data_IF_884589343626
#
_entry.id   IF_884589343626
#
_cell.length_a   1.000
_cell.length_b   1.000
_cell.length_c   1.000
_cell.angle_alpha   90.00
_cell.angle_beta   90.00
_cell.angle_gamma   90.00
#
_symmetry.space_group_name_H-M   'P 1'
#
loop_
_entity.id
_entity.type
_entity.pdbx_description
1 polymer ?
#
# COMPACT_ATOMS: atom_id res chain seq x y z
N UNK A 1 5.93 -21.51 5.73
CA UNK A 1 5.31 -20.55 5.45
C UNK A 1 5.41 -20.24 3.79
N UNK A 2 4.56 -20.18 3.31
CA UNK A 2 4.55 -20.10 1.80
C UNK A 2 4.50 -18.63 1.31
N UNK A 3 5.11 -17.86 1.54
CA UNK A 3 5.74 -16.52 0.83
C UNK A 3 5.86 -16.77 -0.33
N UNK A 4 5.81 -16.04 -1.61
CA UNK A 4 7.04 -16.19 -2.57
C UNK A 4 7.96 -15.05 -2.58
N UNK A 5 9.34 -15.02 -2.96
CA UNK A 5 10.43 -13.98 -2.92
C UNK A 5 9.66 -12.87 -2.09
N UNK A 6 10.82 -12.15 -0.85
CA UNK A 6 10.61 -10.82 -0.56
C UNK A 6 11.63 -10.08 -1.16
N UNK A 7 11.89 -8.52 -0.56
CA UNK A 7 13.01 -8.15 -0.98
C UNK A 7 13.92 -7.71 0.01
N UNK A 8 15.08 -7.90 -0.40
CA UNK A 8 16.52 -8.33 0.04
C UNK A 8 16.20 -7.43 1.79
N UNK A 9 15.64 -6.24 1.68
CA UNK A 9 15.39 -5.17 3.17
C UNK A 9 14.35 -5.89 4.12
N UNK A 10 13.62 -6.89 3.53
CA UNK A 10 12.86 -8.01 4.16
C UNK A 10 13.37 -9.36 4.34
N UNK A 11 13.58 -9.03 5.99
CA UNK A 11 14.14 -10.25 6.63
C UNK A 11 12.64 -11.26 6.83
N UNK A 12 13.10 -12.89 6.71
CA UNK A 12 12.39 -13.31 8.08
C UNK A 12 12.28 -13.23 9.53
N UNK A 13 12.81 -12.56 10.26
CA UNK A 13 12.53 -11.99 11.38
C UNK A 13 11.30 -10.93 11.44
N UNK A 14 11.85 -9.90 10.41
CA UNK A 14 10.39 -8.86 9.76
C UNK A 14 9.30 -9.60 9.83
N UNK A 15 8.97 -10.13 9.32
CA UNK A 15 8.39 -11.17 9.13
C UNK A 15 7.59 -11.87 10.12
N UNK A 16 8.34 -11.56 11.19
CA UNK A 16 7.38 -12.92 12.14
C UNK A 16 7.26 -10.97 13.08
N UNK A 17 7.68 -10.25 13.02
CA UNK A 17 7.97 -9.19 13.94
C UNK A 17 6.41 -8.52 13.47
N UNK A 18 6.18 -8.53 12.08
CA UNK A 18 5.07 -8.63 11.68
C UNK A 18 3.73 -8.95 12.13
N UNK A 19 3.82 -10.46 12.15
CA UNK A 19 2.77 -11.12 12.20
C UNK A 19 2.26 -10.85 14.24
N UNK A 20 3.38 -10.84 14.84
CA UNK A 20 3.32 -10.52 15.96
C UNK A 20 3.05 -9.32 16.91
N UNK A 21 2.83 -8.02 15.77
CA UNK A 21 3.05 -6.70 16.26
C UNK A 21 1.73 -7.19 17.12
N UNK A 22 1.46 -6.37 18.07
CA UNK A 22 0.36 -5.87 18.94
C UNK A 22 -0.34 -5.02 18.41
N UNK A 23 -0.93 -5.33 17.18
CA UNK A 23 -1.65 -4.08 16.63
C UNK A 23 -3.01 -3.34 18.00
N UNK A 24 -2.95 -2.29 17.57
CA UNK A 24 -4.25 -0.89 18.34
C UNK A 24 -5.67 -1.02 17.16
N UNK A 25 -6.55 -0.96 17.74
CA UNK A 25 -7.61 -0.96 17.15
C UNK A 25 -7.96 0.51 16.49
N UNK A 26 -6.96 1.60 16.62
CA UNK A 26 -6.45 2.65 16.10
C UNK A 26 -5.82 2.84 15.39
N UNK A 27 -5.08 1.59 15.17
CA UNK A 27 -3.95 1.51 13.71
C UNK A 27 -4.48 1.84 12.31
N UNK A 28 -3.93 2.05 11.43
CA UNK A 28 -3.90 2.35 10.35
C UNK A 28 -3.20 1.54 9.58
N UNK A 29 -3.57 1.02 8.89
CA UNK A 29 -2.41 0.32 7.67
C UNK A 29 -3.41 0.40 6.27
N UNK A 30 -2.48 1.13 5.18
CA UNK A 30 -2.42 1.20 4.07
C UNK A 30 -2.18 -0.39 3.17
N UNK A 31 -2.83 -1.54 3.05
CA UNK A 31 -2.55 -2.44 2.05
C UNK A 31 -2.46 -2.68 0.45
N UNK A 32 -1.92 -3.02 0.05
CA UNK A 32 -2.26 -3.29 -1.15
C UNK A 32 -1.15 -4.39 -2.22
N UNK A 33 -1.50 -5.39 -3.23
CA UNK A 33 -0.15 -5.36 -4.15
C UNK A 33 0.55 -4.28 -4.46
N UNK A 34 1.54 -4.55 -4.75
CA UNK A 34 2.33 -3.50 -5.29
C UNK A 34 1.83 -2.89 -6.31
N UNK A 35 2.66 -1.33 -6.54
CA UNK A 35 1.85 -0.65 -7.40
C UNK A 35 0.38 -0.54 -7.86
N UNK A 36 0.03 -0.99 -6.85
CA UNK A 36 -1.82 -0.54 -6.71
C UNK A 36 -1.74 0.92 -6.60
N UNK A 37 -1.16 2.06 -6.25
CA UNK A 37 -1.85 3.20 -5.88
C UNK A 37 -1.67 3.68 -4.35
N UNK A 38 -0.44 2.41 -3.56
CA UNK A 38 -0.16 3.03 -2.30
C UNK A 38 0.15 4.04 -1.71
N UNK A 39 1.35 4.72 -2.35
CA UNK A 39 1.92 5.62 -1.96
C UNK A 39 0.71 7.16 -1.92
N UNK A 40 -0.06 7.22 -2.61
CA UNK A 40 -1.23 7.77 -3.26
C UNK A 40 -2.20 7.89 -2.23
N UNK A 41 -2.40 6.68 -1.79
CA UNK A 41 -3.10 6.75 -0.53
C UNK A 41 -2.59 6.74 1.00
N UNK A 42 -1.39 6.47 0.63
CA UNK A 42 -0.42 7.07 1.79
C UNK A 42 -0.43 8.87 2.08
N UNK A 43 -0.70 9.63 0.88
CA UNK A 43 -0.40 11.13 0.61
C UNK A 43 -1.59 11.33 1.32
N UNK A 44 -3.15 11.12 1.06
CA UNK A 44 -4.41 10.61 1.25
C UNK A 44 -4.43 10.90 2.80
N UNK A 45 -4.40 9.16 3.59
CA UNK A 45 -4.14 9.49 5.00
C UNK A 45 -3.12 10.58 5.80
N UNK A 46 -2.28 10.77 4.58
CA UNK A 46 -0.97 11.77 5.59
C UNK A 46 -1.46 12.49 6.54
N UNK A 47 -2.25 13.57 4.96
CA UNK A 47 -3.35 14.62 4.82
C UNK A 47 -4.20 14.91 6.28
N UNK A 48 -5.06 13.48 6.16
CA UNK A 48 -6.19 13.42 7.04
C UNK A 48 -5.58 13.41 8.10
N UNK A 49 -4.72 12.79 8.76
CA UNK A 49 -4.36 12.68 9.91
C UNK A 49 -3.17 13.63 10.29
N UNK A 50 -2.51 14.50 9.87
CA UNK A 50 -1.74 15.47 10.28
C UNK A 50 -2.43 16.78 10.43
N UNK A 51 -3.32 17.09 9.58
CA UNK A 51 -4.35 18.15 9.92
C UNK A 51 -4.38 19.01 10.85
N UNK A 52 -4.40 20.00 11.13
CA UNK A 52 -4.74 20.55 12.58
C UNK A 52 -6.03 20.41 13.03
N UNK A 53 -6.01 20.40 14.51
CA UNK A 53 -7.21 20.23 15.41
C UNK A 53 -7.42 21.53 16.04
N UNK A 54 -8.15 22.62 15.30
CA UNK A 54 -9.18 23.20 15.76
C UNK A 54 -7.87 24.32 16.68
N UNK A 55 -8.46 24.18 18.28
CA UNK A 55 -7.62 25.16 19.32
C UNK A 55 -5.73 24.46 19.62
N UNK A 56 -5.63 23.26 19.02
CA UNK A 56 -4.46 22.35 18.49
C UNK A 56 -3.54 23.27 17.97
N UNK A 57 -2.29 23.54 18.58
CA UNK A 57 -1.04 24.29 17.64
C UNK A 57 -0.72 22.72 16.81
N UNK A 58 -0.98 23.47 14.98
CA UNK A 58 -0.86 22.43 13.64
C UNK A 58 0.36 21.69 14.48
N UNK A 59 1.02 20.00 13.85
CA UNK A 59 2.02 19.70 14.23
C UNK A 59 3.26 20.73 13.91
N UNK A 60 4.36 20.81 14.20
CA UNK A 60 5.42 21.88 13.93
C UNK A 60 6.00 21.98 12.46
N UNK A 61 5.81 21.11 12.04
CA UNK A 61 6.74 21.26 10.56
C UNK A 61 5.33 20.03 9.57
N UNK A 62 5.24 20.41 8.36
CA UNK A 62 5.39 19.12 7.49
C UNK A 62 6.16 18.63 7.35
N UNK A 63 5.85 16.86 7.35
CA UNK A 63 6.43 15.99 7.20
C UNK A 63 7.05 16.31 5.38
N UNK A 64 8.52 15.76 5.52
CA UNK A 64 9.30 16.11 4.39
C UNK A 64 9.56 14.99 3.17
N UNK A 65 8.93 13.41 3.69
CA UNK A 65 8.65 11.93 3.14
C UNK A 65 7.72 11.72 3.85
N UNK A 66 7.18 10.95 2.35
CA UNK A 66 5.80 10.72 3.25
C UNK A 66 5.90 8.81 4.77
N UNK A 67 6.90 8.67 4.48
CA UNK A 67 7.90 7.51 4.40
C UNK A 67 7.67 7.56 7.07
N UNK A 68 7.92 8.93 7.14
CA UNK A 68 8.02 9.88 8.17
C UNK A 68 6.44 9.56 9.06
N UNK A 69 5.08 9.53 8.32
CA UNK A 69 3.69 9.29 8.78
C UNK A 69 3.52 7.78 8.37
N UNK A 70 3.85 7.26 6.94
CA UNK A 70 3.23 5.91 6.83
C UNK A 70 4.65 5.25 6.28
N UNK A 71 5.23 4.91 7.56
CA UNK A 71 6.60 3.63 7.22
C UNK A 71 6.17 2.39 6.37
N UNK A 72 7.01 2.07 5.55
CA UNK A 72 6.61 0.75 5.18
C UNK A 72 7.17 -0.29 5.90
N UNK A 73 6.40 -1.27 6.43
CA UNK A 73 5.57 -2.04 7.61
C UNK A 73 7.30 -3.40 7.72
N UNK A 74 6.75 -4.39 6.72
CA UNK A 74 7.98 -5.01 6.49
C UNK A 74 9.33 -4.96 6.12
N UNK A 75 9.56 -4.46 7.03
CA UNK A 75 11.09 -3.70 6.45
C UNK A 75 11.97 -3.39 7.76
N UNK A 76 12.94 -4.45 7.63
CA UNK A 76 14.72 -4.27 8.29
C UNK A 76 14.31 -3.16 9.36
N UNK A 77 14.99 -1.99 8.72
CA UNK A 77 15.30 -1.26 9.32
C UNK A 77 14.02 -0.13 10.24
N UNK A 78 12.92 -0.45 10.31
CA UNK A 78 11.41 -0.31 11.02
C UNK A 78 11.19 -0.73 12.24
N UNK A 79 12.48 -1.81 12.48
CA UNK A 79 12.48 -2.52 13.62
C UNK A 79 13.70 -2.06 14.47
N UNK A 80 13.44 -2.63 15.61
CA UNK A 80 14.68 -2.66 16.40
C UNK A 80 14.85 -4.15 16.91
N UNK A 81 15.33 -4.75 16.25
CA UNK A 81 15.59 -6.24 16.12
C UNK A 81 16.41 -6.44 16.97
N UNK A 82 17.60 -5.24 17.77
CA UNK A 82 18.87 -5.72 18.62
C UNK A 82 18.05 -5.85 19.78
N UNK A 83 17.23 -5.15 20.27
CA UNK A 83 16.82 -5.21 21.63
C UNK A 83 15.19 -5.57 21.85
N UNK A 84 14.38 -5.21 21.17
CA UNK A 84 13.31 -5.94 20.92
C UNK A 84 12.91 -6.12 20.11
N UNK A 85 12.82 -7.63 19.13
CA UNK A 85 12.31 -7.91 17.82
C UNK A 85 10.71 -7.78 17.40
N UNK A 86 10.32 -7.45 18.29
CA UNK A 86 8.79 -6.90 17.77
C UNK A 86 8.50 -5.97 18.34
N UNK A 87 9.24 -5.07 18.01
CA UNK A 87 9.18 -3.47 18.66
C UNK A 87 9.64 -2.32 17.07
N UNK A 88 9.03 -1.52 16.83
CA UNK A 88 9.40 -0.02 16.24
C UNK A 88 11.02 0.28 16.61
N UNK A 89 11.55 0.26 15.58
CA UNK A 89 12.34 1.45 15.46
C UNK A 89 12.43 2.77 16.27
N UNK A 90 13.29 3.53 17.16
CA UNK A 90 13.10 4.58 18.16
C UNK A 90 12.34 5.95 16.75
N UNK A 91 13.23 5.98 15.47
CA UNK A 91 12.58 7.28 14.82
C UNK A 91 11.30 6.69 14.24
N UNK A 92 10.57 5.80 14.22
CA UNK A 92 9.23 5.31 13.51
C UNK A 92 8.23 5.93 14.67
N UNK A 93 8.69 5.52 15.85
CA UNK A 93 7.86 6.01 17.13
C UNK A 93 8.12 7.52 17.16
N UNK A 94 8.77 8.17 17.33
CA UNK A 94 9.11 9.55 17.24
C UNK A 94 7.98 10.22 16.20
N UNK A 95 8.50 9.77 15.22
CA UNK A 95 7.42 10.49 14.08
C UNK A 95 6.02 10.19 14.07
N UNK A 96 5.85 8.85 14.37
CA UNK A 96 4.33 8.75 14.81
C UNK A 96 3.61 9.79 16.09
N UNK A 97 5.07 9.71 17.08
CA UNK A 97 4.20 10.82 17.95
C UNK A 97 4.70 12.02 17.47
N UNK A 98 5.53 12.75 16.59
CA UNK A 98 5.37 14.01 15.98
C UNK A 98 4.18 14.55 15.46
N UNK A 99 4.03 13.36 13.82
CA UNK A 99 3.20 13.71 13.10
C UNK A 99 1.78 13.38 13.03
N UNK A 100 1.67 12.48 14.13
CA UNK A 100 0.13 11.57 13.90
C UNK A 100 -0.10 11.77 15.60
N UNK A 101 0.24 12.21 16.49
CA UNK A 101 -0.08 12.33 17.83
C UNK A 101 0.27 11.19 18.41
N UNK A 102 1.06 10.13 17.84
CA UNK A 102 1.19 9.00 18.60
C UNK A 102 0.16 7.53 17.77
N UNK A 103 -1.02 7.94 17.15
CA UNK A 103 -1.45 6.96 16.75
C UNK A 103 -0.25 6.26 15.08
N UNK A 104 -0.18 5.61 15.13
CA UNK A 104 0.66 4.32 14.50
C UNK A 104 -0.27 3.89 12.96
N UNK A 105 0.75 4.40 11.88
CA UNK A 105 0.04 4.34 10.62
C UNK A 105 1.31 3.83 9.65
N UNK A 106 0.92 2.58 8.96
CA UNK A 106 2.10 1.93 8.20
C UNK A 106 1.58 1.68 6.86
N UNK A 107 2.27 1.21 5.98
CA UNK A 107 2.22 0.89 4.51
C UNK A 107 2.67 -0.24 4.38
N UNK A 108 1.64 -1.14 3.58
CA UNK A 108 2.37 -3.03 3.77
C UNK A 108 1.83 -3.22 2.53
N UNK A 109 2.89 -4.36 1.63
CA UNK A 109 2.11 -5.23 0.65
C UNK A 109 1.91 -6.41 1.32
N UNK A 110 2.01 -7.09 2.34
CA UNK A 110 1.08 -8.27 2.97
C UNK A 110 0.32 -8.92 3.04
N UNK A 111 -0.05 -10.05 2.56
CA UNK A 111 -1.01 -10.86 2.73
C UNK A 111 -1.80 -10.66 4.07
N UNK A 112 -3.26 -11.10 4.18
CA UNK A 112 -3.58 -10.91 4.97
C UNK A 112 -3.22 -11.99 6.10
N UNK A 113 -2.68 -13.07 5.75
CA UNK A 113 -2.58 -13.98 6.97
C UNK A 113 -0.78 -13.35 7.73
N UNK A 114 -0.31 -12.79 7.44
CA UNK A 114 0.99 -11.92 8.00
C UNK A 114 0.33 -10.74 8.59
N UNK A 115 -0.86 -10.19 8.24
CA UNK A 115 -1.35 -9.01 9.13
C UNK A 115 -1.53 -9.04 10.76
N UNK A 116 -0.65 -8.05 11.53
CA UNK A 116 -0.96 -8.08 12.51
C UNK A 116 -3.16 -8.13 13.01
N UNK A 117 -2.84 -8.51 14.36
CA UNK A 117 -4.22 -8.66 15.18
C UNK A 117 -4.51 -7.50 16.03
N UNK A 118 -5.38 -7.09 16.24
CA UNK A 118 -5.67 -6.29 17.92
C UNK A 118 -5.97 -7.13 18.57
N UNK A 119 -5.09 -6.37 19.90
CA UNK A 119 -4.72 -7.19 21.07
C UNK A 119 -5.59 -6.16 22.30
N UNK A 120 -6.09 -7.28 23.03
CA UNK A 120 -7.02 -6.20 24.41
C UNK A 120 -5.71 -5.95 25.08
N UNK A 121 -6.59 -4.87 26.38
CA UNK A 121 -5.67 -4.61 27.68
C UNK A 121 -5.03 -5.67 28.22
N UNK A 122 -5.13 -6.92 28.22
CA UNK A 122 -4.60 -7.90 28.57
C UNK A 122 -3.90 -8.76 27.45
N UNK A 123 -3.60 -7.96 26.60
CA UNK A 123 -2.51 -8.51 25.32
C UNK A 123 -3.13 -9.66 24.56
N UNK A 124 -3.82 -10.29 24.72
CA UNK A 124 -4.44 -11.33 24.00
C UNK A 124 -5.22 -11.01 22.86
N UNK A 125 -4.63 -11.03 21.75
CA UNK A 125 -4.65 -11.02 20.38
C UNK A 125 -6.48 -11.39 19.89
N UNK A 126 -6.99 -10.43 19.64
CA UNK A 126 -8.52 -10.79 19.07
C UNK A 126 -8.25 -11.06 17.81
N UNK A 127 -9.40 -12.14 17.30
CA UNK A 127 -9.96 -11.78 15.88
C UNK A 127 -10.42 -10.79 14.98
N UNK A 128 -9.83 -9.52 15.20
CA UNK A 128 -9.99 -8.80 14.77
C UNK A 128 -8.80 -7.69 14.29
N UNK A 129 -8.84 -7.44 12.84
CA UNK A 129 -7.98 -6.72 12.43
C UNK A 129 -8.24 -5.06 12.78
N UNK A 130 -7.13 -4.18 12.63
CA UNK A 130 -6.93 -2.59 12.92
C UNK A 130 -8.05 -1.81 12.02
N UNK A 131 -7.49 -0.51 11.53
CA UNK A 131 -8.16 -0.01 10.62
C UNK A 131 -6.93 -0.39 9.28
N UNK A 132 -8.02 -0.93 8.67
CA UNK A 132 -7.06 -0.87 7.48
C UNK A 132 -7.80 0.07 5.81
N UNK A 133 -7.05 0.74 4.78
CA UNK A 133 -7.55 0.94 3.71
C UNK A 133 -6.38 -0.23 2.65
N UNK A 134 -7.14 -0.78 1.85
CA UNK A 134 -6.76 -1.51 1.11
C UNK A 134 -7.29 -1.20 -0.24
N UNK A 135 -6.23 -0.97 -1.06
CA UNK A 135 -6.07 -0.36 -2.24
C UNK A 135 -6.10 -1.09 -3.81
N UNK A 136 -6.66 -2.06 -4.35
CA UNK A 136 -6.96 -2.53 -5.18
C UNK A 136 -6.81 -1.61 -6.26
N UNK A 137 -6.36 -2.66 -7.48
CA UNK A 137 -5.96 -1.88 -9.20
C UNK A 137 -5.61 -3.20 -10.09
N UNK A 138 -6.36 -2.99 -11.39
CA UNK A 138 -6.07 -4.05 -12.44
C UNK A 138 -4.60 -4.46 -12.48
N UNK A 139 -4.92 -6.26 -12.39
CA UNK A 139 -3.38 -6.70 -11.96
C UNK A 139 -2.29 -6.54 -13.52
N UNK A 140 -2.73 -6.13 -14.67
CA UNK A 140 -2.53 -6.14 -15.58
C UNK A 140 -1.13 -4.55 -15.61
N UNK A 141 -2.52 -3.56 -15.48
CA UNK A 141 -1.50 -2.41 -15.11
C UNK A 141 -0.79 -2.32 -13.80
N UNK A 142 -0.77 -3.00 -12.60
CA UNK A 142 0.14 -3.40 -11.22
C UNK A 142 1.79 -4.20 -12.24
N UNK A 143 1.30 -5.00 -12.84
CA UNK A 143 2.57 -5.51 -13.75
C UNK A 143 3.53 -4.79 -14.32
N UNK A 144 2.97 -3.42 -15.31
CA UNK A 144 3.80 -2.92 -16.72
C UNK A 144 4.30 -1.81 -15.00
N UNK A 145 3.71 -1.55 -14.23
CA UNK A 145 4.00 -0.71 -13.40
C UNK A 145 5.15 -0.96 -12.42
N UNK A 146 5.22 -2.59 -12.05
CA UNK A 146 5.96 -3.01 -11.07
C UNK A 146 6.96 -3.38 -12.17
N UNK A 147 7.39 -3.56 -13.37
CA UNK A 147 8.12 -4.00 -14.33
C UNK A 147 9.07 -2.68 -14.22
N UNK A 148 8.52 -1.26 -14.68
CA UNK A 148 9.26 -0.17 -14.62
C UNK A 148 9.93 0.16 -13.25
N UNK A 149 9.39 0.38 -11.92
CA UNK A 149 9.95 0.00 -10.84
C UNK A 149 10.96 -0.85 -10.77
N UNK A 150 10.78 -2.08 -10.75
CA UNK A 150 12.22 -2.98 -10.36
C UNK A 150 13.22 -2.34 -11.55
N UNK A 151 13.09 -2.26 -12.93
CA UNK A 151 14.03 -2.25 -13.44
C UNK A 151 15.12 -0.57 -13.36
N UNK A 152 14.46 0.07 -12.73
CA UNK A 152 15.31 1.41 -12.55
C UNK A 152 15.29 1.27 -11.20
N UNK A 153 15.13 0.04 -10.20
CA UNK A 153 16.22 -0.07 -9.10
C UNK A 153 17.58 -0.88 -9.34
N UNK A 154 18.49 -0.56 -8.57
CA UNK A 154 19.65 -1.91 -8.21
C UNK A 154 19.19 -3.09 -8.32
N UNK A 155 20.04 -4.11 -9.04
CA UNK A 155 19.64 -5.44 -9.03
C UNK A 155 20.16 -5.77 -7.16
N UNK A 156 20.80 -5.59 -6.88
CA UNK A 156 21.43 -6.18 -5.06
C UNK A 156 20.06 -5.20 -4.22
N UNK A 157 18.94 -4.05 -4.49
CA UNK A 157 17.95 -4.01 -3.86
C UNK A 157 16.84 -4.49 -4.06
N UNK A 158 16.87 -5.60 -5.33
CA UNK A 158 15.70 -6.46 -5.61
C UNK A 158 15.23 -5.74 -7.06
N UNK A 159 16.33 -5.33 -7.65
CA UNK A 159 15.75 -4.29 -9.41
C UNK A 159 15.76 -5.88 -9.77
N UNK A 160 15.39 -5.79 -11.32
CA UNK A 160 15.05 -6.62 -12.27
C UNK A 160 15.60 -6.19 -13.61
N UNK A 161 16.84 -7.01 -14.06
CA UNK A 161 17.62 -6.88 -14.93
C UNK A 161 17.43 -7.05 -15.89
N UNK A 162 16.19 -7.82 -16.43
CA UNK A 162 15.53 -8.90 -17.66
C UNK A 162 14.18 -8.14 -18.41
N UNK A 163 14.33 -7.96 -19.61
CA UNK A 163 13.39 -7.62 -20.65
C UNK A 163 12.43 -8.10 -19.76
N UNK A 164 10.97 -7.43 -21.02
CA UNK A 164 9.70 -7.40 -20.37
C UNK A 164 9.13 -8.94 -20.35
N UNK A 165 9.51 -9.32 -21.43
CA UNK A 165 8.42 -10.59 -21.45
C UNK A 165 8.94 -11.87 -20.08
N UNK A 166 10.38 -11.94 -19.71
CA UNK A 166 10.57 -12.60 -18.67
C UNK A 166 10.02 -12.04 -17.35
N UNK A 167 10.23 -10.49 -17.29
CA UNK A 167 9.43 -10.05 -15.80
C UNK A 167 8.16 -10.58 -16.04
N UNK A 168 7.93 -10.52 -17.19
CA UNK A 168 6.16 -11.24 -17.12
C UNK A 168 5.48 -12.62 -16.78
N UNK A 169 6.17 -13.68 -17.63
CA UNK A 169 6.58 -15.02 -17.07
C UNK A 169 7.39 -15.20 -15.66
N UNK A 170 7.69 -13.99 -14.94
CA UNK A 170 8.27 -14.10 -13.73
C UNK A 170 6.93 -13.80 -12.41
N UNK A 171 6.32 -12.70 -13.04
CA UNK A 171 5.42 -12.05 -12.37
C UNK A 171 3.95 -12.89 -12.68
N UNK A 172 3.48 -13.66 -13.75
CA UNK A 172 2.36 -14.39 -13.85
C UNK A 172 2.42 -15.60 -13.14
N UNK A 173 3.46 -16.24 -12.87
CA UNK A 173 3.72 -17.10 -12.18
C UNK A 173 3.77 -16.77 -10.54
N UNK A 174 4.40 -15.60 -9.98
CA UNK A 174 4.30 -15.06 -8.60
C UNK A 174 5.38 -15.39 -8.27
N UNK A 175 6.36 -15.74 -8.80
CA UNK A 175 7.91 -16.03 -8.55
C UNK A 175 8.37 -14.76 -8.33
N UNK A 176 8.43 -13.40 -8.26
CA UNK A 176 9.00 -12.17 -8.14
C UNK A 176 8.36 -12.13 -6.83
N UNK A 177 9.17 -10.67 -6.41
CA UNK A 177 8.94 -10.02 -4.77
C UNK A 177 7.30 -9.90 -4.39
N UNK A 178 6.71 -10.62 -3.62
CA UNK A 178 5.30 -10.07 -3.01
C UNK A 178 4.52 -11.13 -3.32
N UNK A 179 4.88 -12.57 -4.34
CA UNK A 179 4.39 -13.41 -5.09
C UNK A 179 3.19 -12.96 -5.71
N UNK A 180 2.14 -13.90 -6.07
CA UNK A 180 1.11 -13.86 -7.18
C UNK A 180 0.30 -12.59 -6.55
N UNK A 181 0.00 -11.53 -7.80
CA UNK A 181 -1.14 -11.08 -7.96
C UNK A 181 -2.72 -11.49 -7.25
N UNK A 182 -3.03 -12.55 -7.93
CA UNK A 182 -4.23 -13.14 -7.84
C UNK A 182 -4.36 -13.51 -6.53
N UNK A 183 -3.23 -14.14 -5.83
CA UNK A 183 -3.44 -15.12 -4.56
C UNK A 183 -3.28 -14.10 -3.73
N UNK A 184 -2.47 -12.71 -3.86
CA UNK A 184 -2.93 -11.79 -2.96
C UNK A 184 -4.36 -10.81 -2.59
N UNK A 185 -4.94 -10.89 -3.68
CA UNK A 185 -6.23 -10.30 -3.79
C UNK A 185 -7.06 -11.44 -3.43
N UNK A 186 -7.06 -12.78 -3.62
CA UNK A 186 -7.73 -13.64 -3.10
C UNK A 186 -7.60 -13.47 -1.47
N UNK A 187 -6.25 -13.61 -0.89
CA UNK A 187 -6.18 -13.86 0.42
C UNK A 187 -6.96 -12.66 1.39
N UNK A 188 -7.56 -11.53 0.66
CA UNK A 188 -8.44 -10.14 0.98
C UNK A 188 -9.76 -10.60 1.05
N UNK A 189 -10.30 -11.54 -0.05
CA UNK A 189 -11.35 -11.27 -0.11
C UNK A 189 -12.19 -11.36 1.11
N UNK A 190 -11.81 -12.21 2.20
CA UNK A 190 -13.11 -12.25 3.27
C UNK A 190 -13.08 -11.10 4.24
N UNK A 191 -11.51 -10.54 3.67
CA UNK A 191 -11.65 -9.20 4.82
C UNK A 191 -11.73 -7.95 4.17
N UNK A 192 -12.76 -7.57 2.70
CA UNK A 192 -13.58 -6.92 2.21
C UNK A 192 -14.79 -6.83 2.59
N UNK A 193 -15.53 -7.51 3.53
CA UNK A 193 -16.60 -7.30 4.18
C UNK A 193 -16.52 -6.99 5.51
N UNK A 194 -15.40 -6.85 6.16
CA UNK A 194 -14.75 -6.53 7.85
C UNK A 194 -15.44 -5.11 7.99
N UNK A 195 -15.89 -4.40 8.75
CA UNK A 195 -16.34 -3.23 8.96
C UNK A 195 -15.08 -2.49 8.94
N UNK A 196 -13.37 -2.84 9.75
CA UNK A 196 -12.36 -2.48 9.73
C UNK A 196 -12.34 -2.49 8.27
N UNK A 197 -12.24 -2.51 7.27
CA UNK A 197 -11.39 -2.39 5.98
C UNK A 197 -11.82 -1.71 4.76
N UNK A 198 -11.87 -0.79 4.56
CA UNK A 198 -12.37 0.04 3.41
C UNK A 198 -11.16 -0.27 2.31
N UNK A 199 -12.36 -0.58 1.35
CA UNK A 199 -11.70 -1.27 -0.25
C UNK A 199 -11.69 0.01 -1.21
N UNK A 200 -10.50 0.36 -1.90
CA UNK A 200 -10.57 1.41 -2.67
C UNK A 200 -10.11 1.07 -3.95
N UNK A 201 -10.90 1.12 -4.89
CA UNK A 201 -10.37 1.07 -6.55
C UNK A 201 -9.10 2.14 -7.15
N UNK A 202 -8.10 1.77 -7.38
CA UNK A 202 -7.76 2.53 -7.96
C UNK A 202 -8.76 3.61 -9.19
N UNK A 203 -9.00 3.21 -10.30
CA UNK A 203 -9.42 3.65 -11.04
C UNK A 203 -10.90 4.18 -11.16
N UNK A 204 -11.29 3.83 -9.25
CA UNK A 204 -12.64 5.13 -8.49
C UNK A 204 -11.95 6.37 -7.84
N UNK A 205 -10.86 5.76 -7.24
CA UNK A 205 -9.80 6.91 -6.94
C UNK A 205 -9.62 8.13 -8.29
N UNK A 206 -9.41 7.34 -9.84
CA UNK A 206 -8.75 8.23 -10.30
C UNK A 206 -10.30 9.18 -10.96
N UNK A 207 -12.11 8.49 -10.79
CA UNK A 207 -12.74 9.25 -11.45
C UNK A 207 -13.03 10.01 -10.36
N UNK A 208 -13.07 9.77 -9.14
CA UNK A 208 -13.69 10.53 -8.19
C UNK A 208 -12.57 10.75 -6.86
N UNK A 209 -11.58 11.56 -6.67
CA UNK A 209 -11.09 11.81 -5.87
C UNK A 209 -11.61 12.37 -4.49
N UNK A 210 -12.58 13.99 -4.72
CA UNK A 210 -13.01 14.07 -3.58
C UNK A 210 -13.63 13.40 -2.93
N UNK A 211 -14.63 11.91 -3.19
CA UNK A 211 -15.14 11.13 -2.80
C UNK A 211 -14.06 9.75 -2.34
N UNK A 212 -13.43 9.43 -2.64
CA UNK A 212 -11.92 9.02 -2.20
C UNK A 212 -11.87 9.39 -0.68
N UNK A 213 -11.05 10.86 -0.93
CA UNK A 213 -10.86 11.47 0.15
C UNK A 213 -11.63 11.51 1.61
N UNK A 214 -13.00 11.85 0.79
CA UNK A 214 -14.31 11.64 2.84
C UNK A 214 -14.21 10.02 2.72
N UNK A 215 -14.34 9.21 1.94
CA UNK A 215 -14.42 7.49 2.44
C UNK A 215 -13.31 7.37 3.60
N UNK A 216 -12.15 7.90 2.76
CA UNK A 216 -11.03 7.45 3.71
C UNK A 216 -11.31 8.21 5.25
N UNK A 217 -11.37 9.68 4.64
CA UNK A 217 -11.46 10.28 6.33
C UNK A 217 -12.39 9.60 7.58
N UNK A 218 -13.50 9.38 6.86
CA UNK A 218 -14.65 8.65 7.58
C UNK A 218 -14.32 7.39 8.09
N UNK A 219 -13.24 6.62 7.26
CA UNK A 219 -12.89 5.38 7.78
C UNK A 219 -11.47 5.65 9.00
N UNK A 220 -10.87 6.69 8.61
CA UNK A 220 -9.25 6.35 9.51
C UNK A 220 -10.09 7.13 10.70
N UNK A 221 -10.51 8.31 10.39
CA UNK A 221 -10.49 9.87 11.57
C UNK A 221 -12.31 10.05 11.92
N UNK A 222 -13.03 9.23 11.67
CA UNK A 222 -14.69 9.40 12.08
C UNK A 222 -15.34 10.11 13.07
N UNK A 223 -14.19 9.98 14.06
CA UNK A 223 -14.63 11.20 14.94
C UNK A 223 -14.62 12.53 14.93
N UNK A 224 -14.03 13.22 13.16
CA UNK A 224 -13.16 14.24 13.01
C UNK A 224 -14.19 14.38 11.64
N UNK A 225 -14.96 14.51 11.36
CA UNK A 225 -15.53 14.83 9.59
C UNK A 225 -14.51 15.99 9.50
N UNK A 226 -14.29 16.20 8.09
CA UNK A 226 -13.93 17.27 7.27
C UNK A 226 -14.83 18.18 7.07
N UNK A 227 -14.19 19.20 7.06
CA UNK A 227 -14.77 20.88 6.63
C UNK A 227 -14.77 20.31 5.47
N UNK A 228 -15.40 21.41 4.38
CA UNK A 228 -15.55 21.19 3.03
C UNK A 228 -14.14 21.78 2.57
N UNK A 229 -13.81 22.70 3.37
CA UNK A 229 -12.35 23.56 2.77
C UNK A 229 -11.59 22.88 3.10
N UNK A 230 -11.76 22.10 3.99
CA UNK A 230 -10.17 21.02 4.42
C UNK A 230 -10.14 19.72 3.53
N UNK A 231 -11.31 19.10 3.35
CA UNK A 231 -11.49 18.00 1.68
C UNK A 231 -11.60 18.80 0.37
N UNK A 232 -11.75 19.90 0.42
CA UNK A 232 -10.95 20.57 -0.74
C UNK A 232 -9.70 20.62 -0.95
N UNK A 233 -8.67 21.34 0.16
CA UNK A 233 -7.83 21.55 0.15
C UNK A 233 -6.78 20.22 0.20
N UNK A 234 -7.19 19.32 0.61
CA UNK A 234 -6.54 17.92 0.87
C UNK A 234 -6.82 17.38 -0.45
N UNK A 235 -7.91 17.14 -1.57
CA UNK A 235 -8.29 16.51 -2.08
C UNK A 235 -7.22 17.09 -3.56
N UNK A 236 -6.69 18.77 -3.57
CA UNK A 236 -6.24 19.78 -4.25
C UNK A 236 -5.17 19.03 -4.47
N UNK A 237 -4.44 18.85 -3.29
CA UNK A 237 -2.96 18.47 -2.60
C UNK A 237 -2.87 16.81 -3.19
N UNK A 238 -3.77 16.10 -3.59
CA UNK A 238 -3.68 14.87 -3.73
C UNK A 238 -3.98 14.67 -5.16
N UNK A 239 -3.99 15.82 -6.00
CA UNK A 239 -3.99 15.44 -7.51
C UNK A 239 -2.63 14.59 -8.08
N UNK A 240 -2.48 14.06 -9.30
CA UNK A 240 -1.86 13.42 -9.96
C UNK A 240 -0.15 14.48 -9.99
N UNK A 241 -1.03 15.96 -10.50
CA UNK A 241 0.13 17.10 -10.88
C UNK A 241 0.75 17.80 -9.41
N UNK A 242 -0.43 17.58 -8.64
CA UNK A 242 0.51 17.98 -7.02
C UNK A 242 1.62 16.86 -6.52
N UNK A 243 1.50 15.95 -6.64
CA UNK A 243 2.40 14.43 -6.32
C UNK A 243 3.38 14.65 -7.04
N UNK A 244 3.23 14.84 -8.36
CA UNK A 244 4.33 14.58 -9.22
C UNK A 244 5.47 16.23 -9.34
N UNK A 245 4.79 16.98 -8.60
CA UNK A 245 5.52 18.78 -8.66
C UNK A 245 6.57 18.73 -7.57
N UNK A 246 6.00 17.51 -6.15
CA UNK A 246 6.85 17.29 -5.12
C UNK A 246 6.87 15.60 -4.94
N UNK A 247 7.74 15.18 -6.20
CA UNK A 247 8.13 13.81 -5.89
C UNK A 247 9.23 13.69 -4.68
N UNK A 248 9.94 14.37 -4.45
CA UNK A 248 10.99 13.75 -3.71
C UNK A 248 9.79 13.52 -1.81
N UNK A 249 8.74 13.61 -1.53
CA UNK A 249 8.21 13.61 -0.52
C UNK A 249 7.62 12.11 -0.91
N UNK A 250 7.62 11.36 -1.71
CA UNK A 250 7.05 10.16 -2.47
C UNK A 250 8.15 8.99 -2.88
N UNK A 251 9.20 9.49 -3.53
CA UNK A 251 10.01 8.58 -3.92
C UNK A 251 11.10 7.87 -3.38
N UNK A 252 10.50 5.87 -2.83
CA UNK A 252 11.27 5.48 -2.34
C UNK A 252 12.71 5.75 -1.66
N UNK A 253 13.21 5.37 -0.28
CA UNK A 253 14.69 6.04 -0.18
C UNK A 253 15.22 5.02 0.29
N UNK A 254 14.56 3.99 0.31
CA UNK A 254 15.26 2.43 0.81
C UNK A 254 15.62 1.80 -0.50
N UNK A 255 15.78 2.33 -1.64
CA UNK A 255 16.54 1.86 -2.43
C UNK A 255 17.51 2.12 -3.51
N UNK A 256 18.39 1.99 -3.80
CA UNK A 256 18.91 3.00 -5.02
C UNK A 256 18.43 2.91 -6.30
N UNK A 257 18.33 3.99 -6.94
CA UNK A 257 17.53 4.33 -8.34
C UNK A 257 19.08 4.31 -9.56
N UNK A 258 18.77 3.49 -10.36
CA UNK A 258 19.77 3.46 -11.50
C UNK A 258 19.43 3.86 -12.64
N UNK A 259 18.51 4.31 -12.64
CA UNK A 259 17.76 5.76 -13.95
C UNK A 259 17.52 6.42 -13.71
N UNK A 260 18.16 8.16 -13.39
CA UNK A 260 17.90 9.06 -13.37
C UNK A 260 16.60 9.26 -13.97
N UNK A 261 16.19 9.30 -14.90
CA UNK A 261 15.02 9.79 -15.78
C UNK A 261 13.78 9.03 -14.78
N UNK A 262 13.78 8.26 -14.44
CA UNK A 262 12.74 7.78 -13.61
C UNK A 262 12.21 8.65 -12.96
N UNK A 263 11.07 8.55 -12.80
CA UNK A 263 10.18 9.30 -11.67
C UNK A 263 8.82 7.85 -11.78
N UNK A 264 8.77 8.35 -10.26
CA UNK A 264 7.97 7.30 -9.07
C UNK A 264 6.62 7.43 -9.33
N UNK A 265 6.16 8.88 -9.45
CA UNK A 265 4.71 8.91 -9.97
C UNK A 265 5.18 9.31 -11.24
N UNK A 266 4.67 8.06 -12.52
CA UNK A 266 5.06 8.19 -13.83
C UNK A 266 3.99 9.12 -14.54
N UNK A 267 2.25 8.35 -14.46
CA UNK A 267 1.30 8.33 -15.32
C UNK A 267 0.16 8.66 -14.53
N UNK A 268 -0.20 7.81 -13.82
CA UNK A 268 -1.06 8.36 -12.98
C UNK A 268 -2.52 7.73 -13.95
N UNK A 269 -2.42 6.81 -14.63
CA UNK A 269 -3.31 6.00 -15.45
C UNK A 269 -3.81 4.98 -15.16
N UNK A 270 -4.69 3.97 -15.95
CA UNK A 270 -5.48 2.91 -15.72
C UNK A 270 -5.55 2.88 -17.06
N UNK A 271 -5.38 1.33 -17.63
CA UNK A 271 -5.27 0.60 -18.62
C UNK A 271 -3.55 1.03 -19.74
N UNK A 272 -2.64 1.33 -19.24
CA UNK A 272 -1.27 1.34 -19.95
C UNK A 272 -1.02 0.14 -20.07
N UNK A 273 -1.53 -0.92 -19.79
CA UNK A 273 -1.01 -2.22 -20.14
C UNK A 273 -1.40 -2.74 -21.55
N UNK A 274 -2.69 -1.94 -21.98
CA UNK A 274 -3.04 -2.57 -24.06
C UNK A 274 -1.85 -1.86 -24.48
N UNK A 275 -0.90 -1.19 -24.18
CA UNK A 275 0.18 -0.78 -25.25
C UNK A 275 1.63 -1.99 -24.84
N UNK A 276 1.62 -2.77 -23.56
CA UNK A 276 2.83 -3.01 -23.32
C UNK A 276 2.38 -4.60 -23.79
N UNK A 277 1.01 -5.53 -23.19
CA UNK A 277 1.19 -6.85 -23.13
C UNK A 277 0.56 -7.19 -24.82
N UNK A 278 1.67 -8.59 -24.91
CA UNK A 278 0.95 -9.09 -26.58
C UNK A 278 -0.72 -9.39 -26.19
N UNK A 279 -1.25 -10.12 -27.49
CA UNK A 279 -1.99 -10.74 -27.05
C UNK A 279 -2.34 -12.00 -26.52
N UNK A 280 -1.08 -12.60 -26.89
CA UNK A 280 -0.67 -13.83 -25.78
C UNK A 280 -0.76 -13.75 -24.32
N UNK A 281 -0.25 -12.91 -24.04
CA UNK A 281 0.20 -12.03 -22.50
C UNK A 281 -1.22 -11.72 -21.60
N UNK A 282 -1.76 -11.19 -22.88
CA UNK A 282 -3.28 -10.70 -22.37
C UNK A 282 -4.57 -12.10 -22.31
N UNK A 283 -4.74 -12.97 -23.39
CA UNK A 283 -4.81 -14.56 -22.71
C UNK A 283 -4.40 -15.34 -21.46
N UNK A 284 -2.62 -15.42 -21.34
CA UNK A 284 -2.62 -16.14 -19.86
C UNK A 284 -2.92 -15.25 -19.21
N UNK A 285 -3.14 -14.39 -19.25
CA UNK A 285 -3.54 -13.39 -17.82
C UNK A 285 -5.28 -13.87 -17.61
N UNK A 286 -5.97 -13.31 -19.06
CA UNK A 286 -7.07 -14.31 -18.56
C UNK A 286 -7.43 -15.33 -18.30
N UNK A 287 -6.84 -16.45 -18.26
CA UNK A 287 -7.11 -17.81 -18.42
C UNK A 287 -6.45 -18.00 -16.90
N UNK A 288 -5.04 -17.69 -16.19
CA UNK A 288 -4.88 -17.55 -14.72
C UNK A 288 -5.96 -16.46 -14.30
N UNK A 289 -6.43 -15.73 -14.18
CA UNK A 289 -7.76 -14.86 -13.49
C UNK A 289 -9.03 -15.81 -13.60
N UNK A 290 -9.32 -16.62 -14.43
CA UNK A 290 -10.23 -17.49 -14.47
C UNK A 290 -9.68 -19.16 -13.60
N UNK A 291 -8.64 -19.30 -13.73
CA UNK A 291 -8.11 -20.68 -12.64
C UNK A 291 -8.25 -20.04 -10.85
N UNK A 292 -8.11 -18.39 -10.85
CA UNK A 292 -7.87 -18.03 -9.36
C UNK A 292 -8.81 -17.45 -9.52
N UNK A 293 -10.17 -17.13 -9.90
CA UNK A 293 -11.26 -16.10 -9.40
C UNK A 293 -12.59 -16.86 -9.75
N UNK A 294 -12.48 -18.05 -10.75
CA UNK A 294 -13.11 -18.68 -11.05
C UNK A 294 -14.01 -18.46 -12.54
N UNK A 295 -14.59 -19.00 -13.07
CA UNK A 295 -14.97 -18.94 -14.88
C UNK A 295 -15.65 -17.36 -15.56
N UNK A 296 -15.91 -16.26 -14.28
CA UNK A 296 -16.17 -15.47 -14.68
C UNK A 296 -14.61 -14.05 -15.06
N UNK A 297 -13.45 -15.04 -14.26
CA UNK A 297 -12.55 -14.77 -14.83
C UNK A 297 -11.99 -13.26 -13.83
N UNK A 298 -11.72 -12.03 -14.44
CA UNK A 298 -11.23 -10.41 -13.68
C UNK A 298 -12.44 -10.42 -13.29
N UNK A 299 -13.90 -10.19 -13.69
CA UNK A 299 -15.27 -10.08 -13.15
C UNK A 299 -15.79 -10.60 -12.31
N UNK A 300 -14.81 -11.94 -11.61
CA UNK A 300 -15.24 -12.07 -10.56
C UNK A 300 -14.11 -12.02 -9.32
N UNK A 301 -13.28 -11.22 -9.78
CA UNK A 301 -12.32 -11.10 -8.68
C UNK A 301 -12.88 -10.54 -7.39
N UNK A 302 -12.06 -10.55 -6.14
CA UNK A 302 -12.66 -10.03 -5.13
C UNK A 302 -13.28 -8.41 -4.63
N UNK A 303 -12.79 -8.03 -5.80
CA UNK A 303 -12.53 -6.56 -5.12
C UNK A 303 -13.60 -5.50 -6.25
N UNK A 304 -13.66 -6.51 -7.00
CA UNK A 304 -14.30 -5.81 -8.69
C UNK A 304 -15.58 -6.31 -8.71
N UNK A 305 -16.51 -7.23 -7.76
CA UNK A 305 -17.82 -6.93 -7.65
C UNK A 305 -18.30 -5.67 -6.89
N UNK A 306 -18.97 -4.38 -7.47
CA UNK A 306 -19.83 -3.80 -6.70
C UNK A 306 -20.58 -4.14 -6.09
N UNK A 307 -21.01 -4.02 -5.16
CA UNK A 307 -21.72 -4.05 -3.85
C UNK A 307 -22.90 -3.29 -4.74
N UNK A 308 -23.52 -3.34 -5.39
CA UNK A 308 -24.84 -3.22 -5.81
C UNK A 308 -25.88 -2.54 -4.64
#
# INVERSE_FOLDING_TARGET
MSGGPWLPITSARTLRACAEFPARADDVFICSYPKSGTTWCQNLVARILTRSRGDEPAPPESWSHVSEVSPFFEIDPHWDHENEPSSLAANVVENHRRFVRGRRVFNTHLPLALMPRVVDDDNKKQNRLPKIVYVARDGRDCAVSFWHHLKSQSVEDGGWSEGWDAFFDAWIEGTIAFGSWFDHLNGWRDASSDANVLVLKYEDMLRNLRGTVRAVAEHVDRERPLTTDELDAITSACTFEAMKGDIDKYQPKSVRWIDDSFSFVRRGVSGSYEKVFSENQKRRFEEKAREKFGGGGLANAPMWRTNA
#
